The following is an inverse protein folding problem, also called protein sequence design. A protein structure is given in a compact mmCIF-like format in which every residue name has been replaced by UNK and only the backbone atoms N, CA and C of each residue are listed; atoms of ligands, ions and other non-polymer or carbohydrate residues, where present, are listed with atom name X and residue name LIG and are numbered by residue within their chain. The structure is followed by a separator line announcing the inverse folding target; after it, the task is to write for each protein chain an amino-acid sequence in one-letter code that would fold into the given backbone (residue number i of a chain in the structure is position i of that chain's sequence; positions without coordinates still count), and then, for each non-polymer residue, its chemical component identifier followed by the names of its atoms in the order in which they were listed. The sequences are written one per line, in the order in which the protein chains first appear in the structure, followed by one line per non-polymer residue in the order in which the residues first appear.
data_IF_482185287684
#
_entry.id   IF_482185287684
#
_cell.length_a   1.000
_cell.length_b   1.000
_cell.length_c   1.000
_cell.angle_alpha   90.00
_cell.angle_beta   90.00
_cell.angle_gamma   90.00
#
_symmetry.space_group_name_H-M   'P 1'
#
loop_
_entity.id
_entity.type
_entity.pdbx_description
1 polymer ?
#
# COMPACT_ATOMS: atom_id res chain seq x y z
N UNK A 1 -21.98 -6.47 -10.50
CA UNK A 1 -21.53 -4.86 -10.36
C UNK A 1 -20.21 -4.68 -10.40
N UNK A 2 -19.30 -5.59 -10.91
CA UNK A 2 -17.89 -5.92 -11.37
C UNK A 2 -16.97 -5.63 -12.40
N UNK A 3 -17.66 -5.48 -13.89
CA UNK A 3 -16.84 -5.65 -14.91
C UNK A 3 -16.34 -4.18 -15.34
N UNK A 4 -17.40 -3.14 -15.06
CA UNK A 4 -17.59 -1.92 -15.52
C UNK A 4 -15.97 -1.27 -14.65
N UNK A 5 -15.65 -1.32 -13.66
CA UNK A 5 -14.38 -0.81 -12.79
C UNK A 5 -13.77 -1.81 -13.30
N UNK A 6 -13.14 -3.10 -13.38
CA UNK A 6 -12.06 -3.47 -13.96
C UNK A 6 -11.05 -3.61 -15.06
N UNK A 7 -12.79 -2.83 -16.67
CA UNK A 7 -12.21 -2.19 -17.99
C UNK A 7 -11.55 -1.32 -18.05
N UNK A 8 -11.90 -0.17 -16.63
CA UNK A 8 -11.38 1.11 -16.50
C UNK A 8 -10.13 1.66 -15.34
N UNK A 9 -9.10 2.52 -16.41
CA UNK A 9 -8.09 2.85 -15.45
C UNK A 9 -8.48 3.98 -15.10
N UNK A 10 -8.39 5.40 -13.72
CA UNK A 10 -8.54 6.69 -14.14
C UNK A 10 -6.44 6.69 -13.88
N UNK A 11 -5.93 7.26 -14.51
CA UNK A 11 -4.39 7.52 -14.59
C UNK A 11 -4.63 9.36 -13.81
N UNK A 12 -3.42 9.49 -12.69
CA UNK A 12 -3.09 10.64 -12.55
C UNK A 12 -1.72 11.27 -12.30
N UNK A 13 -1.37 11.87 -12.54
CA UNK A 13 0.87 12.24 -12.74
C UNK A 13 1.45 12.09 -11.47
N UNK A 14 0.52 12.54 -10.34
CA UNK A 14 0.86 12.40 -9.08
C UNK A 14 0.38 10.79 -8.45
N UNK A 15 1.13 10.03 -7.42
CA UNK A 15 0.76 9.00 -6.39
C UNK A 15 -0.22 9.50 -5.42
N UNK A 16 0.23 10.91 -4.86
CA UNK A 16 -0.94 11.32 -3.36
C UNK A 16 -1.96 11.55 -4.46
N UNK A 17 -2.32 12.00 -5.57
CA UNK A 17 -3.70 12.05 -6.12
C UNK A 17 -4.53 10.32 -6.30
N UNK A 18 -3.81 9.90 -6.39
CA UNK A 18 -4.11 8.53 -7.05
C UNK A 18 -5.01 7.78 -5.83
N UNK A 19 -4.10 7.84 -4.66
CA UNK A 19 -4.43 7.38 -3.84
C UNK A 19 -5.51 8.06 -2.77
N UNK A 20 -5.81 9.44 -3.05
CA UNK A 20 -7.08 10.34 -2.81
C UNK A 20 -7.94 9.47 -3.50
N UNK A 21 -7.95 9.10 -5.00
CA UNK A 21 -9.04 8.61 -6.30
C UNK A 21 -9.39 7.17 -5.37
N UNK A 22 -8.48 6.53 -5.10
CA UNK A 22 -8.59 5.16 -4.92
C UNK A 22 -9.51 5.15 -3.89
N UNK A 23 -8.88 6.05 -2.48
CA UNK A 23 -9.57 5.64 -1.05
C UNK A 23 -10.87 6.30 -1.03
N UNK A 24 -11.60 7.31 -1.82
CA UNK A 24 -12.36 7.87 -2.06
C UNK A 24 -13.47 6.95 -3.00
N UNK A 25 -13.01 6.14 -3.88
CA UNK A 25 -13.61 5.37 -4.78
C UNK A 25 -14.23 4.04 -4.16
N UNK A 26 -13.07 3.52 -3.08
CA UNK A 26 -12.94 2.62 -1.96
C UNK A 26 -14.29 2.78 -0.83
N UNK A 27 -14.25 4.06 -0.84
CA UNK A 27 -15.47 4.41 0.30
C UNK A 27 -17.08 4.16 -0.36
N UNK A 28 -17.20 4.27 -1.46
CA UNK A 28 -18.45 4.04 -2.65
C UNK A 28 -18.49 2.68 -2.12
N UNK A 29 -18.03 1.97 -2.08
CA UNK A 29 -18.10 0.19 -2.03
C UNK A 29 -19.23 -0.28 -1.06
N UNK A 30 -20.11 -0.78 -1.17
CA UNK A 30 -20.51 -1.38 0.33
C UNK A 30 -20.02 -2.34 0.71
N UNK A 31 -19.76 -2.48 2.29
CA UNK A 31 -19.87 -3.80 2.82
C UNK A 31 -18.83 -3.04 4.03
N UNK A 32 -18.23 -3.55 4.76
CA UNK A 32 -16.83 -3.34 5.38
C UNK A 32 -15.88 -3.59 5.21
N UNK A 33 -15.31 -2.42 5.90
CA UNK A 33 -13.58 -2.10 5.42
C UNK A 33 -12.58 -3.26 6.22
N UNK A 34 -11.96 -3.92 5.64
CA UNK A 34 -10.40 -4.44 6.37
C UNK A 34 -9.54 -3.76 6.40
N UNK A 35 -8.63 -3.20 7.41
CA UNK A 35 -7.56 -3.09 7.13
C UNK A 35 -6.49 -4.24 7.46
N UNK A 36 -5.01 -4.31 6.52
CA UNK A 36 -4.13 -4.88 6.77
C UNK A 36 -2.93 -4.05 6.86
N UNK A 37 -2.18 -4.15 7.86
CA UNK A 37 -0.86 -3.39 8.11
C UNK A 37 0.10 -4.51 7.35
N UNK A 38 1.32 -3.83 6.90
CA UNK A 38 2.32 -4.35 6.61
C UNK A 38 3.79 -4.38 8.04
N UNK A 39 4.40 -5.80 8.06
CA UNK A 39 4.86 -6.19 8.77
C UNK A 39 6.65 -5.79 8.60
N UNK A 40 6.93 -4.74 8.84
CA UNK A 40 8.43 -4.24 8.02
C UNK A 40 9.15 -4.22 9.11
N UNK A 41 10.47 -4.97 8.71
CA UNK A 41 11.81 -5.17 9.02
C UNK A 41 13.00 -4.60 8.61
N UNK A 42 13.95 -3.89 9.35
CA UNK A 42 15.29 -3.82 8.90
C UNK A 42 16.39 -5.13 8.68
N UNK A 43 16.82 -5.55 7.77
CA UNK A 43 18.39 -6.11 7.30
C UNK A 43 19.02 -4.93 7.50
N UNK A 44 20.45 -5.44 8.42
CA UNK A 44 21.61 -4.79 8.47
C UNK A 44 22.76 -5.19 7.59
N UNK A 45 22.90 -4.44 6.79
CA UNK A 45 23.80 -5.37 5.69
C UNK A 45 25.22 -5.17 6.34
N UNK A 46 26.06 -6.35 7.09
CA UNK A 46 27.42 -6.49 7.65
C UNK A 46 28.49 -5.45 6.97
N UNK A 47 28.16 -4.72 5.82
CA UNK A 47 29.15 -3.59 5.61
C UNK A 47 29.04 -2.51 5.72
N UNK A 48 27.46 -2.07 6.28
CA UNK A 48 26.75 -1.05 7.17
C UNK A 48 27.38 -0.87 8.69
N UNK A 49 28.62 -0.85 9.36
CA UNK A 49 28.71 -0.54 10.45
C UNK A 49 28.28 0.13 10.99
N UNK A 50 27.22 1.24 10.63
CA UNK A 50 26.67 2.26 10.94
C UNK A 50 25.23 2.79 11.58
N UNK A 51 24.61 1.15 11.28
CA UNK A 51 23.15 1.07 11.86
C UNK A 51 23.11 0.28 12.74
N UNK A 52 22.48 0.38 14.16
CA UNK A 52 22.34 -0.03 15.24
C UNK A 52 21.09 -0.62 14.81
N UNK A 53 20.38 -1.86 15.77
CA UNK A 53 18.90 -1.90 15.77
C UNK A 53 18.52 -1.52 17.09
N UNK A 54 17.66 0.22 16.67
CA UNK A 54 17.38 1.18 17.32
C UNK A 54 17.28 2.21 16.52
N UNK A 55 18.22 2.97 15.66
CA UNK A 55 18.56 3.97 14.93
C UNK A 55 17.16 4.59 14.21
N UNK A 56 15.82 3.51 14.06
CA UNK A 56 14.62 3.70 12.94
C UNK A 56 13.78 2.67 14.11
N UNK A 57 12.52 3.65 14.33
CA UNK A 57 11.46 2.79 15.10
C UNK A 57 10.80 2.52 14.13
N UNK A 58 10.07 2.28 14.52
CA UNK A 58 8.67 1.08 13.91
C UNK A 58 7.63 2.07 13.17
N UNK A 59 7.24 3.48 14.33
CA UNK A 59 6.76 4.30 13.46
C UNK A 59 7.10 4.91 12.16
N UNK A 60 8.56 5.17 11.70
CA UNK A 60 9.23 5.72 10.97
C UNK A 60 9.54 4.68 9.81
N UNK A 61 9.51 3.31 10.29
CA UNK A 61 9.09 2.15 9.35
C UNK A 61 7.55 2.11 8.42
N UNK A 62 6.82 2.17 9.47
CA UNK A 62 5.37 2.53 8.86
C UNK A 62 5.19 3.79 8.05
N UNK A 63 6.44 4.62 8.38
CA UNK A 63 5.46 6.04 7.69
C UNK A 63 6.61 6.22 6.23
N UNK A 64 7.16 4.80 6.31
CA UNK A 64 7.87 4.80 4.59
C UNK A 64 6.97 5.36 3.06
N UNK A 65 7.20 5.56 2.70
CA UNK A 65 6.48 5.81 1.20
C UNK A 65 7.79 5.40 0.30
N UNK A 66 7.81 4.47 0.04
CA UNK A 66 8.78 3.70 -0.64
C UNK A 66 7.92 3.38 -2.61
N UNK A 67 8.39 3.91 -3.23
CA UNK A 67 7.76 3.95 -4.65
C UNK A 67 7.83 2.03 -4.75
N UNK A 68 6.64 1.44 -5.54
CA UNK A 68 6.31 0.30 -5.86
C UNK A 68 5.71 -0.33 -4.80
N UNK A 69 5.81 -0.12 -3.36
CA UNK A 69 5.38 -0.75 -2.38
C UNK A 69 4.01 -0.29 -2.15
N UNK A 70 2.91 -0.49 -1.09
CA UNK A 70 2.15 -0.39 -1.01
C UNK A 70 2.22 0.19 0.34
N UNK A 71 1.39 1.44 0.90
CA UNK A 71 1.48 2.39 1.87
C UNK A 71 1.25 0.72 3.37
N UNK A 72 1.73 1.22 4.55
CA UNK A 72 1.54 0.18 6.02
C UNK A 72 0.77 0.29 6.09
N UNK A 73 -0.74 0.86 6.06
CA UNK A 73 -1.96 0.49 6.17
C UNK A 73 -3.12 0.38 4.25
N UNK A 74 -3.64 -1.03 4.04
CA UNK A 74 -3.84 -1.63 3.19
C UNK A 74 -5.32 -1.80 3.21
N UNK A 75 -6.47 -0.98 2.86
CA UNK A 75 -7.89 -0.63 3.42
C UNK A 75 -8.21 -1.86 2.20
N UNK A 76 -8.94 -2.39 2.09
CA UNK A 76 -9.99 -3.11 1.08
C UNK A 76 -11.28 -3.90 1.74
N UNK A 77 -12.50 -3.90 1.15
CA UNK A 77 -13.75 -4.03 0.41
C UNK A 77 -14.05 -4.78 -0.12
N UNK A 78 -15.04 -6.18 0.13
CA UNK A 78 -15.33 -7.02 -0.84
C UNK A 78 -15.81 -6.94 -2.20
N UNK A 79 -15.73 -6.92 -2.99
CA UNK A 79 -16.20 -6.53 -4.53
C UNK A 79 -15.15 -5.14 -5.10
N UNK A 80 -14.19 -4.76 -4.30
CA UNK A 80 -13.15 -3.82 -5.21
C UNK A 80 -12.21 -4.59 -6.27
N UNK A 81 -12.14 -3.77 -7.42
CA UNK A 81 -10.57 -4.40 -7.86
C UNK A 81 -9.38 -3.94 -7.06
N UNK A 82 -8.66 -4.99 -7.44
CA UNK A 82 -6.86 -4.87 -6.95
C UNK A 82 -6.38 -4.96 -8.00
N UNK A 83 -5.15 -4.37 -7.92
CA UNK A 83 -3.86 -4.63 -8.31
C UNK A 83 -2.92 -5.48 -7.88
N UNK A 84 -1.90 -7.00 -8.51
CA UNK A 84 -0.71 -6.96 -8.14
C UNK A 84 0.64 -6.19 -7.93
N UNK A 85 1.04 -6.05 -7.35
CA UNK A 85 2.51 -5.47 -7.47
C UNK A 85 3.63 -6.48 -8.04
N UNK A 86 3.14 -7.63 -7.51
CA UNK A 86 4.56 -8.67 -7.45
C UNK A 86 3.42 -9.95 -8.41
N UNK A 87 4.69 -10.87 -8.93
CA UNK A 87 4.22 -12.12 -9.38
C UNK A 87 4.05 -13.30 -8.21
N UNK A 88 3.33 -14.26 -8.20
CA UNK A 88 2.90 -15.07 -7.24
C UNK A 88 3.84 -16.50 -7.55
N UNK A 89 4.77 -16.73 -8.76
CA UNK A 89 4.97 -17.62 -9.02
C UNK A 89 5.83 -18.69 -8.04
#
# INVERSE_FOLDING_TARGET
MSTYLVERAILAPHNDTVAAINNYVLGLFPGEEVSYFSSDSLEIDAKNQHVEEGDYTVEFLNSLKIGNFPEHELKLKLGCPVILLRNLD
#
